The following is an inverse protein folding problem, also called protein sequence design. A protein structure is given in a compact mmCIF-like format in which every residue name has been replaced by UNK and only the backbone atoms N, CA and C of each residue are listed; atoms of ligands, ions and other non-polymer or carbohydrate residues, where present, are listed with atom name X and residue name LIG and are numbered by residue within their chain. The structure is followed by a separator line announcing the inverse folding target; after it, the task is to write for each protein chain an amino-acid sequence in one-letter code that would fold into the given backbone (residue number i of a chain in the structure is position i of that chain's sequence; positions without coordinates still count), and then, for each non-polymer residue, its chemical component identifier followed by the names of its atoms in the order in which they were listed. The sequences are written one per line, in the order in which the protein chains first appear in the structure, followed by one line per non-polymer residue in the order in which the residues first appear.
data_IF_761722822207
#
_entry.id   IF_761722822207
#
_cell.length_a   1.000
_cell.length_b   1.000
_cell.length_c   1.000
_cell.angle_alpha   90.00
_cell.angle_beta   90.00
_cell.angle_gamma   90.00
#
_symmetry.space_group_name_H-M   'P 1'
#
loop_
_entity.id
_entity.type
_entity.pdbx_description
1 polymer ?
#
# COMPACT_ATOMS: atom_id res chain seq x y z
N UNK A 1 -18.83 -7.66 10.06
CA UNK A 1 -16.78 -6.93 9.49
C UNK A 1 -16.33 -7.91 8.28
N UNK A 2 -16.48 -8.28 8.04
CA UNK A 2 -15.48 -9.11 7.08
C UNK A 2 -14.30 -9.00 7.70
N UNK A 3 -13.20 -10.07 7.64
CA UNK A 3 -12.01 -10.52 8.51
C UNK A 3 -11.22 -11.25 7.33
N UNK A 4 -10.36 -10.71 6.79
CA UNK A 4 -9.22 -11.96 6.13
C UNK A 4 -7.59 -12.33 7.03
N UNK A 5 -6.91 -12.78 7.03
CA UNK A 5 -5.57 -12.54 7.36
C UNK A 5 -5.02 -11.99 5.87
N UNK A 6 -4.16 -11.33 6.64
CA UNK A 6 -3.68 -10.48 6.05
C UNK A 6 -1.66 -10.29 5.74
N UNK A 7 -1.54 -11.75 5.09
CA UNK A 7 0.11 -12.43 5.30
C UNK A 7 1.01 -12.45 4.29
N UNK A 8 0.42 -10.92 3.30
CA UNK A 8 0.76 -10.44 2.22
C UNK A 8 2.11 -9.34 2.58
N UNK A 9 1.35 -9.02 3.91
CA UNK A 9 2.11 -7.53 4.48
C UNK A 9 3.47 -7.74 5.28
N UNK A 10 3.86 -6.94 5.99
CA UNK A 10 5.25 -6.76 6.75
C UNK A 10 4.91 -5.90 7.66
N UNK A 11 5.72 -5.73 9.05
CA UNK A 11 5.38 -4.75 9.83
C UNK A 11 6.92 -4.69 9.86
N UNK A 12 7.15 -3.57 9.50
CA UNK A 12 8.94 -2.58 9.58
C UNK A 12 8.54 -1.65 10.62
N UNK A 13 9.52 -1.76 12.03
CA UNK A 13 9.84 -0.52 12.64
C UNK A 13 11.09 -0.01 12.73
N UNK A 14 10.83 1.10 12.01
CA UNK A 14 12.36 1.99 11.91
C UNK A 14 12.47 3.11 13.11
N UNK A 15 13.48 2.85 13.67
CA UNK A 15 14.57 3.53 14.95
C UNK A 15 15.63 4.73 14.41
N UNK A 16 15.66 5.29 15.10
CA UNK A 16 16.71 6.32 14.53
C UNK A 16 16.11 8.00 14.66
N UNK A 17 17.19 8.47 14.84
CA UNK A 17 16.46 10.44 14.48
C UNK A 17 16.29 10.49 12.81
N UNK A 18 16.83 9.84 12.18
CA UNK A 18 16.63 9.70 10.80
C UNK A 18 15.58 9.25 9.83
N UNK A 19 14.86 8.68 10.47
CA UNK A 19 14.05 7.51 10.34
C UNK A 19 13.01 8.36 9.40
N UNK A 20 12.40 9.08 9.45
CA UNK A 20 11.16 10.27 8.82
C UNK A 20 11.61 10.64 7.52
N UNK A 21 13.48 11.06 7.58
CA UNK A 21 13.80 11.53 7.05
C UNK A 21 14.29 10.45 5.85
N UNK A 22 14.65 9.30 5.97
CA UNK A 22 14.78 8.31 5.40
C UNK A 22 13.94 7.78 4.47
N UNK A 23 12.68 7.43 5.05
CA UNK A 23 11.32 6.79 4.55
C UNK A 23 10.95 7.82 3.29
N UNK A 24 10.83 9.53 3.92
CA UNK A 24 10.42 10.30 3.15
C UNK A 24 11.02 10.57 1.54
N UNK A 25 12.93 10.23 2.11
CA UNK A 25 13.81 10.33 0.81
C UNK A 25 13.68 9.39 0.01
N UNK A 26 12.54 8.14 0.06
CA UNK A 26 12.54 6.95 -0.57
C UNK A 26 11.61 6.87 -1.45
N UNK A 27 9.84 7.20 -0.74
CA UNK A 27 9.18 7.08 -0.76
C UNK A 27 8.36 8.51 -1.82
N UNK A 28 7.11 7.69 -2.58
CA UNK A 28 6.56 9.01 -3.63
C UNK A 28 6.01 9.88 -2.90
N UNK A 29 5.03 9.63 -1.57
CA UNK A 29 4.31 10.84 -1.18
C UNK A 29 5.17 11.40 0.06
N UNK A 30 4.70 12.61 0.76
CA UNK A 30 5.12 13.47 1.34
C UNK A 30 5.12 13.26 3.19
N UNK A 31 5.89 12.80 4.02
CA UNK A 31 5.52 12.28 5.62
C UNK A 31 5.35 13.20 5.94
N UNK A 32 4.58 14.32 6.37
CA UNK A 32 3.82 14.80 6.75
C UNK A 32 3.13 14.52 8.14
N UNK A 33 3.58 14.09 8.97
CA UNK A 33 2.63 13.51 10.31
C UNK A 33 1.74 14.46 11.46
N UNK A 34 1.12 14.61 11.39
CA UNK A 34 0.01 15.62 12.17
C UNK A 34 -1.12 14.01 12.76
N UNK A 35 -1.15 14.56 13.86
CA UNK A 35 -2.15 13.95 14.92
C UNK A 35 -2.76 12.15 14.50
N UNK A 36 -1.76 11.31 14.67
CA UNK A 36 -2.19 9.71 14.27
C UNK A 36 -2.97 9.73 13.11
N UNK A 37 -2.04 9.96 12.12
CA UNK A 37 -2.22 10.01 10.47
C UNK A 37 -1.97 9.18 9.75
N UNK A 38 -1.97 8.22 9.07
CA UNK A 38 -1.75 7.44 8.31
C UNK A 38 -1.15 7.77 6.97
N UNK A 39 -0.26 7.52 6.40
CA UNK A 39 0.54 8.22 5.22
C UNK A 39 0.72 7.39 4.42
N UNK A 40 0.16 7.06 2.70
CA UNK A 40 0.30 5.91 2.17
C UNK A 40 1.28 6.51 1.03
N UNK A 41 1.53 5.18 1.17
CA UNK A 41 3.14 6.18 -0.11
C UNK A 41 3.45 4.63 -0.75
N UNK A 42 4.71 5.48 -1.81
CA UNK A 42 5.05 3.76 -2.48
C UNK A 42 6.88 3.98 -2.67
N UNK A 43 7.12 3.12 -2.34
CA UNK A 43 8.93 3.07 -2.64
C UNK A 43 8.55 2.78 -4.15
N UNK A 44 9.60 2.99 -5.19
CA UNK A 44 9.63 2.76 -6.64
C UNK A 44 11.40 2.38 -6.90
N UNK A 45 11.31 2.17 -8.39
CA UNK A 45 12.76 2.10 -8.83
C UNK A 45 12.92 3.34 -9.81
N UNK A 46 14.43 2.87 -9.89
CA UNK A 46 14.94 4.20 -11.01
C UNK A 46 13.66 4.20 -12.47
N UNK A 47 13.25 3.02 -12.60
CA UNK A 47 11.72 2.99 -14.09
C UNK A 47 10.87 3.31 -13.68
N UNK A 48 10.60 4.11 -12.11
CA UNK A 48 9.42 4.40 -11.69
C UNK A 48 8.33 3.49 -11.49
N UNK A 49 8.69 1.83 -11.15
CA UNK A 49 8.04 0.85 -11.14
C UNK A 49 7.63 0.74 -9.57
N UNK A 50 6.78 0.02 -9.21
CA UNK A 50 6.27 0.26 -7.58
C UNK A 50 7.20 -1.21 -7.10
N UNK A 51 8.16 -1.06 -6.04
CA UNK A 51 8.78 -2.32 -5.18
C UNK A 51 7.96 -2.35 -3.91
N UNK A 52 7.49 -1.75 -3.49
CA UNK A 52 6.68 -1.91 -2.53
C UNK A 52 5.56 -0.60 -1.88
N UNK A 53 4.29 -1.01 -1.53
CA UNK A 53 3.43 0.03 -0.91
C UNK A 53 3.59 0.11 0.69
N UNK A 54 3.26 1.45 1.04
CA UNK A 54 4.12 1.37 2.31
C UNK A 54 2.52 2.11 3.44
N UNK A 55 1.92 1.83 4.25
CA UNK A 55 0.94 2.57 4.98
C UNK A 55 2.37 2.83 6.33
N UNK A 56 2.69 4.25 6.53
CA UNK A 56 3.53 4.72 7.22
C UNK A 56 2.82 5.75 8.37
N UNK A 57 3.50 5.25 9.78
CA UNK A 57 2.56 6.05 10.80
C UNK A 57 3.13 6.11 12.12
N UNK A 58 3.07 6.56 13.07
CA UNK A 58 3.89 6.60 14.27
C UNK A 58 2.86 5.54 15.08
N UNK A 59 3.25 4.94 16.30
CA UNK A 59 3.08 4.30 17.65
C UNK A 59 3.70 4.32 18.59
N UNK A 60 3.63 4.56 19.75
CA UNK A 60 4.80 5.51 20.69
C UNK A 60 6.01 5.92 20.81
N UNK A 61 6.01 6.85 19.47
CA UNK A 61 7.61 7.36 19.10
C UNK A 61 8.02 6.36 18.24
N UNK A 62 7.63 5.38 17.95
CA UNK A 62 8.74 4.76 16.91
C UNK A 62 7.51 4.69 15.28
N UNK A 63 8.32 5.39 14.72
CA UNK A 63 7.87 5.24 13.13
C UNK A 63 7.65 3.78 12.63
N UNK A 64 6.68 3.30 12.28
CA UNK A 64 5.81 2.22 11.78
C UNK A 64 5.38 2.15 10.31
N UNK A 65 6.15 1.10 9.67
CA UNK A 65 5.51 1.03 8.56
C UNK A 65 4.54 -0.49 7.71
N UNK A 66 3.36 -0.77 7.40
CA UNK A 66 3.48 -2.08 7.28
C UNK A 66 3.61 -1.88 5.30
N UNK A 67 4.14 -2.60 5.19
CA UNK A 67 4.97 -2.98 3.79
C UNK A 67 4.18 -4.36 2.69
N UNK A 68 3.95 -3.49 1.83
CA UNK A 68 3.40 -5.07 0.91
C UNK A 68 4.06 -4.90 -0.65
N UNK A 69 4.43 -5.78 -0.51
CA UNK A 69 5.40 -6.59 -1.57
C UNK A 69 5.67 -7.60 -2.59
N UNK A 70 5.78 -7.85 -3.75
CA UNK A 70 5.91 -8.98 -4.48
C UNK A 70 7.18 -9.51 -4.04
N UNK A 71 8.55 -9.16 -3.13
CA UNK A 71 9.28 -9.89 -2.02
C UNK A 71 9.83 -8.77 -1.33
N UNK A 72 9.47 -9.39 -0.20
CA UNK A 72 10.01 -8.73 1.73
C UNK A 72 11.37 -9.01 1.26
N UNK A 73 12.13 -10.02 0.87
CA UNK A 73 13.48 -10.52 1.49
C UNK A 73 14.12 -9.32 0.13
N UNK A 74 14.17 -8.92 -0.34
CA UNK A 74 14.35 -8.34 -1.98
C UNK A 74 14.01 -6.52 -1.52
N UNK A 75 13.19 -6.36 -1.03
CA UNK A 75 12.76 -5.18 -0.61
C UNK A 75 13.61 -4.48 0.59
N UNK A 76 13.45 -5.92 1.99
CA UNK A 76 14.35 -5.13 3.21
C UNK A 76 15.48 -4.90 2.86
N UNK A 77 16.33 -6.02 1.57
CA UNK A 77 17.62 -5.83 1.45
C UNK A 77 17.78 -4.37 0.26
N UNK A 78 16.77 -3.87 -0.68
CA UNK A 78 16.84 -2.58 -0.86
C UNK A 78 16.73 -1.66 -0.11
N UNK A 79 15.86 -1.35 0.92
CA UNK A 79 15.97 -0.22 1.67
C UNK A 79 17.52 0.23 2.56
N UNK A 80 17.76 -0.87 3.01
CA UNK A 80 19.16 -1.48 4.15
C UNK A 80 20.30 -0.60 3.10
N UNK A 81 20.46 -1.11 2.02
CA UNK A 81 21.57 -0.43 1.15
C UNK A 81 21.05 0.78 0.45
N UNK A 82 20.19 1.51 1.06
CA UNK A 82 20.14 2.85 0.95
C UNK A 82 20.47 3.75 2.16
N UNK A 83 20.95 3.22 3.14
CA UNK A 83 21.08 3.41 4.62
C UNK A 83 22.46 3.80 4.42
N UNK A 84 23.19 5.32 3.89
CA UNK A 84 24.28 5.55 3.81
C UNK A 84 24.95 6.86 5.13
N UNK A 85 25.04 6.26 5.89
CA UNK A 85 25.73 6.86 7.35
C UNK A 85 24.40 7.79 8.50
N UNK A 86 23.20 7.41 7.67
CA UNK A 86 22.16 7.91 8.61
C UNK A 86 22.24 7.16 9.87
N UNK A 87 21.20 8.19 10.62
CA UNK A 87 21.23 7.21 12.22
C UNK A 87 19.29 6.72 11.95
N UNK A 88 19.76 5.65 11.37
CA UNK A 88 18.30 4.20 11.00
C UNK A 88 18.71 2.93 11.09
N UNK A 89 17.77 2.53 11.70
CA UNK A 89 17.73 0.80 12.13
C UNK A 89 16.10 0.25 11.51
N UNK A 90 16.68 -0.79 10.62
CA UNK A 90 15.61 -1.09 10.35
C UNK A 90 15.15 -2.73 10.93
N UNK A 91 13.82 -3.04 11.74
CA UNK A 91 13.57 -4.47 12.52
C UNK A 91 12.15 -4.52 11.55
N UNK A 92 12.38 -6.24 11.18
CA UNK A 92 11.38 -6.73 10.42
C UNK A 92 10.59 -7.35 11.54
N UNK A 93 9.15 -7.11 12.30
CA UNK A 93 8.85 -7.85 13.04
C UNK A 93 7.61 -8.42 13.02
N UNK A 94 7.36 -8.80 11.66
CA UNK A 94 5.79 -9.46 11.21
C UNK A 94 5.59 -10.58 11.83
N UNK A 95 7.16 -11.44 12.17
CA UNK A 95 7.11 -13.07 13.17
C UNK A 95 5.59 -12.52 14.45
N UNK A 96 6.20 -11.71 14.80
CA UNK A 96 5.94 -10.87 15.83
C UNK A 96 4.10 -10.67 16.00
N UNK A 97 3.20 -10.50 14.96
CA UNK A 97 2.64 -9.67 14.92
C UNK A 97 1.62 -11.08 13.47
N UNK A 98 -0.09 -10.60 14.22
CA UNK A 98 -0.89 -11.02 13.46
C UNK A 98 -1.28 -9.68 12.31
N UNK A 99 -1.31 -9.99 11.64
CA UNK A 99 -2.19 -8.53 10.62
C UNK A 99 -3.48 -9.04 9.98
N UNK A 100 -4.81 -8.69 10.09
CA UNK A 100 -5.78 -8.74 9.59
C UNK A 100 -6.43 -7.53 8.89
N UNK A 101 -6.90 -7.68 7.81
CA UNK A 101 -7.76 -6.76 7.15
C UNK A 101 -9.28 -6.72 7.02
N UNK A 102 -9.83 -5.95 7.52
CA UNK A 102 -11.40 -5.65 7.60
C UNK A 102 -11.79 -4.79 6.83
N UNK A 103 -12.45 -4.83 5.89
CA UNK A 103 -13.36 -4.31 5.17
C UNK A 103 -14.85 -4.53 4.80
N UNK A 104 -15.52 -3.32 3.79
CA UNK A 104 -16.60 -3.35 3.84
C UNK A 104 -17.02 -2.80 5.23
N UNK A 105 -16.30 -1.64 5.79
CA UNK A 105 -16.97 -0.93 6.93
C UNK A 105 -16.74 0.55 6.93
N UNK A 106 -17.88 1.30 7.45
CA UNK A 106 -18.16 2.88 7.47
C UNK A 106 -16.91 3.26 8.09
N UNK A 107 -15.77 4.26 7.92
CA UNK A 107 -14.95 4.57 7.91
C UNK A 107 -14.78 5.92 8.25
N UNK A 108 -14.72 6.39 8.86
CA UNK A 108 -15.51 8.49 9.19
C UNK A 108 -13.69 9.08 8.54
N UNK A 109 -12.07 8.68 8.90
CA UNK A 109 -11.32 9.21 8.76
C UNK A 109 -10.26 8.24 8.93
N UNK A 110 -9.19 8.67 8.25
CA UNK A 110 -7.69 7.98 8.17
C UNK A 110 -7.01 7.95 9.57
N UNK A 111 -6.85 7.57 10.50
CA UNK A 111 -6.10 7.05 11.76
C UNK A 111 -5.71 5.88 12.15
N UNK A 112 -5.04 6.03 13.14
CA UNK A 112 -4.55 5.04 13.80
C UNK A 112 -4.76 5.40 15.57
N UNK A 113 -5.64 3.88 15.71
CA UNK A 113 -6.10 3.93 17.22
C UNK A 113 -5.68 2.63 17.51
N UNK A 114 -5.16 2.74 18.93
CA UNK A 114 -4.88 1.53 19.62
C UNK A 114 -5.43 1.59 20.84
N UNK A 115 -6.05 0.03 20.63
CA UNK A 115 -6.93 -0.29 21.94
C UNK A 115 -6.49 -1.54 22.65
N UNK A 116 -5.73 -1.31 23.81
CA UNK A 116 -5.57 -2.60 24.25
C UNK A 116 -4.34 -3.12 23.78
N UNK A 117 -3.89 -4.29 23.37
CA UNK A 117 -3.08 -5.14 22.61
C UNK A 117 -3.44 -4.80 20.88
N UNK A 118 -4.01 -4.27 20.27
CA UNK A 118 -4.78 -3.90 19.01
C UNK A 118 -4.19 -2.58 18.35
N UNK A 119 -3.31 -2.46 17.39
CA UNK A 119 -3.59 -1.59 16.32
C UNK A 119 -4.06 -1.39 15.29
N UNK A 120 -5.23 -0.50 15.48
CA UNK A 120 -5.99 -0.57 14.06
C UNK A 120 -5.68 0.63 13.42
N UNK A 121 -5.71 0.46 11.78
CA UNK A 121 -4.80 1.35 10.92
C UNK A 121 -6.19 1.56 9.67
N UNK A 122 -6.58 2.85 9.52
CA UNK A 122 -7.86 3.11 8.61
C UNK A 122 -6.91 3.21 7.39
N UNK A 123 -6.95 2.26 6.04
CA UNK A 123 -6.26 2.77 4.92
C UNK A 123 -7.35 3.32 4.03
N UNK A 124 -7.20 4.63 3.77
CA UNK A 124 -7.76 5.24 2.10
C UNK A 124 -9.43 5.52 2.54
N UNK A 125 -9.57 5.26 3.81
CA UNK A 125 -11.04 5.69 3.91
C UNK A 125 -11.93 4.20 4.07
N UNK A 126 -11.30 3.02 3.33
CA UNK A 126 -11.67 2.14 2.83
C UNK A 126 -11.90 0.49 3.52
N UNK A 127 -10.79 0.45 4.17
CA UNK A 127 -10.31 -0.60 5.02
C UNK A 127 -9.43 -0.63 6.50
N UNK A 128 -9.67 -1.31 7.22
CA UNK A 128 -8.94 -1.45 8.07
C UNK A 128 -7.66 -2.63 8.50
N UNK A 129 -6.17 -1.90 9.03
CA UNK A 129 -5.13 -2.84 9.12
C UNK A 129 -5.65 -3.02 10.30
N UNK A 130 -6.20 -4.20 11.15
CA UNK A 130 -5.52 -4.57 12.84
C UNK A 130 -4.18 -5.34 12.74
N UNK A 131 -3.39 -4.65 13.69
CA UNK A 131 -1.61 -5.70 14.28
C UNK A 131 -1.92 -5.58 15.68
N UNK A 132 -1.67 -6.82 15.62
CA UNK A 132 -1.81 -7.29 17.30
C UNK A 132 -0.25 -8.76 17.42
N UNK A 133 -0.31 -9.14 18.59
CA UNK A 133 0.66 -9.37 19.08
C UNK A 133 0.19 -11.01 18.69
N UNK A 134 1.22 -11.69 17.99
CA UNK A 134 1.01 -13.41 17.92
C UNK A 134 0.74 -14.21 19.19
N UNK A 135 1.19 -13.29 20.60
CA UNK A 135 0.90 -14.01 21.47
C UNK A 135 -0.38 -14.01 22.11
N UNK A 136 -1.30 -13.33 21.50
CA UNK A 136 -2.51 -12.96 21.27
C UNK A 136 -3.61 -14.17 20.18
N UNK A 137 -4.28 -14.85 20.33
CA UNK A 137 -5.36 -15.88 19.51
C UNK A 137 -5.85 -15.10 18.53
N UNK A 138 -5.44 -15.73 17.12
CA UNK A 138 -5.69 -14.83 15.79
C UNK A 138 -7.14 -14.86 16.33
N UNK A 139 -8.31 -13.91 16.00
CA UNK A 139 -9.31 -13.25 16.11
C UNK A 139 -9.80 -14.48 14.77
N UNK A 140 -11.19 -14.46 14.51
CA UNK A 140 -11.94 -15.73 13.66
C UNK A 140 -12.05 -14.51 12.38
N UNK A 141 -11.53 -15.59 11.39
CA UNK A 141 -11.06 -15.49 10.05
C UNK A 141 -12.64 -15.68 9.63
N UNK A 142 -13.33 -14.38 8.97
CA UNK A 142 -14.56 -14.52 8.35
C UNK A 142 -14.58 -14.67 6.90
N UNK A 143 -13.45 -15.08 6.21
CA UNK A 143 -13.17 -14.98 4.60
C UNK A 143 -13.55 -15.14 3.57
N UNK A 144 -14.08 -14.49 3.04
CA UNK A 144 -14.65 -15.15 1.61
C UNK A 144 -14.10 -14.59 0.15
N UNK A 145 -13.41 -15.25 -0.31
CA UNK A 145 -12.20 -14.51 -1.27
C UNK A 145 -13.12 -13.74 -2.38
N UNK A 146 -14.19 -14.49 -2.82
CA UNK A 146 -14.93 -14.09 -4.05
C UNK A 146 -15.77 -12.55 -3.11
N UNK A 147 -16.01 -12.25 -1.98
CA UNK A 147 -17.15 -11.00 -1.62
C UNK A 147 -15.80 -10.63 -1.27
N UNK A 148 -14.92 -10.56 -0.76
CA UNK A 148 -13.84 -9.77 -1.20
C UNK A 148 -12.97 -9.21 -2.45
N UNK A 149 -13.12 -9.86 -3.12
CA UNK A 149 -12.86 -9.63 -4.45
C UNK A 149 -14.14 -8.59 -5.35
N UNK A 150 -15.11 -9.06 -5.13
CA UNK A 150 -16.47 -8.30 -5.39
C UNK A 150 -16.17 -6.73 -5.02
N UNK A 151 -15.78 -6.69 -3.39
CA UNK A 151 -16.07 -5.34 -2.92
C UNK A 151 -14.85 -4.40 -3.36
N UNK A 152 -13.70 -5.31 -3.45
CA UNK A 152 -12.30 -4.14 -4.20
C UNK A 152 -12.50 -4.01 -5.62
N UNK A 153 -13.53 -4.71 -6.50
CA UNK A 153 -13.43 -4.12 -7.73
C UNK A 153 -14.59 -3.21 -7.59
N UNK A 154 -15.60 -3.06 -6.64
CA UNK A 154 -16.57 -2.11 -6.49
C UNK A 154 -16.08 -0.73 -6.73
N UNK A 155 -15.14 -0.92 -5.37
CA UNK A 155 -14.58 0.09 -4.61
C UNK A 155 -13.68 0.46 -5.55
N UNK A 156 -12.96 -0.15 -6.98
CA UNK A 156 -11.71 0.37 -8.24
C UNK A 156 -10.11 0.33 -6.88
N UNK A 157 -10.26 -0.83 -6.36
CA UNK A 157 -9.23 -1.43 -4.93
C UNK A 157 -8.52 -1.77 -6.33
N UNK A 158 -7.00 -1.12 -6.38
CA UNK A 158 -6.04 -2.44 -7.11
C UNK A 158 -5.17 -2.91 -5.85
N UNK A 159 -5.02 -4.19 -6.54
CA UNK A 159 -4.22 -5.32 -5.34
C UNK A 159 -3.43 -5.41 -5.75
N UNK A 160 -2.29 -6.33 -4.81
CA UNK A 160 -0.79 -7.04 -4.93
C UNK A 160 -0.96 -8.00 -5.59
N UNK A 161 -0.62 -8.74 -7.19
CA UNK A 161 -0.30 -9.97 -7.56
C UNK A 161 -1.70 -9.93 -8.83
N UNK A 162 -2.15 -8.58 -8.57
CA UNK A 162 -3.01 -8.41 -10.13
C UNK A 162 -2.68 -7.08 -10.68
N UNK A 163 -3.58 -6.36 -9.94
CA UNK A 163 -3.47 -4.61 -10.29
C UNK A 163 -1.81 -3.81 -10.43
N UNK A 164 -1.24 -4.46 -9.03
CA UNK A 164 -0.34 -3.70 -8.48
C UNK A 164 1.00 -5.04 -8.46
N UNK A 165 1.92 -4.65 -9.40
CA UNK A 165 3.14 -5.47 -9.61
C UNK A 165 4.47 -4.46 -10.07
N UNK A 166 5.76 -5.79 -9.36
CA UNK A 166 6.88 -4.59 -10.01
C UNK A 166 7.08 -4.30 -11.34
N UNK A 167 6.22 -4.10 -12.23
CA UNK A 167 5.93 -3.95 -13.99
C UNK A 167 5.12 -2.86 -14.16
N UNK A 168 4.44 -1.77 -13.16
CA UNK A 168 3.56 -1.19 -13.13
C UNK A 168 4.15 0.39 -12.66
N UNK A 169 3.42 1.33 -12.90
CA UNK A 169 3.84 2.70 -11.94
C UNK A 169 2.81 2.79 -11.68
N UNK A 170 3.06 3.82 -10.58
CA UNK A 170 1.39 4.07 -9.83
C UNK A 170 0.40 5.08 -10.40
N UNK A 171 0.41 5.82 -11.83
CA UNK A 171 -0.58 6.34 -12.45
C UNK A 171 -0.96 5.33 -12.94
N UNK A 172 -0.76 3.90 -13.34
CA UNK A 172 -0.81 3.00 -14.55
C UNK A 172 -2.32 1.95 -13.87
N UNK A 173 -1.89 1.84 -12.32
CA UNK A 173 -2.63 1.42 -11.18
C UNK A 173 -3.83 1.90 -10.28
N UNK A 174 -3.81 3.06 -10.82
CA UNK A 174 -4.72 3.85 -9.88
C UNK A 174 -4.34 4.19 -8.47
N UNK A 175 -3.41 4.32 -8.44
CA UNK A 175 -2.42 4.83 -7.13
C UNK A 175 -1.98 6.01 -6.98
N UNK A 176 -2.46 7.69 -7.59
CA UNK A 176 -2.14 8.60 -7.69
C UNK A 176 -2.12 9.34 -6.70
N UNK A 177 -3.28 9.05 -5.90
CA UNK A 177 -2.99 9.89 -4.11
C UNK A 177 -2.07 9.53 -3.35
N UNK A 178 -1.20 8.25 -3.95
CA UNK A 178 0.43 8.47 -3.02
C UNK A 178 1.19 8.57 -3.72
N UNK A 179 1.37 9.54 -4.24
CA UNK A 179 2.31 10.19 -5.32
C UNK A 179 2.33 12.21 -4.96
N UNK A 180 3.09 12.58 -4.49
CA UNK A 180 2.90 13.74 -3.91
C UNK A 180 3.74 14.42 -5.05
N UNK A 181 2.79 15.39 -5.74
CA UNK A 181 3.45 16.51 -6.81
C UNK A 181 4.94 17.07 -6.37
N UNK A 182 4.60 17.54 -5.43
CA UNK A 182 5.69 18.76 -5.40
C UNK A 182 6.48 18.07 -3.77
N UNK A 183 7.12 17.44 -3.76
CA UNK A 183 8.02 16.86 -2.92
C UNK A 183 9.73 16.56 -3.18
N UNK A 184 10.47 16.52 -2.21
CA UNK A 184 12.00 16.91 -2.64
C UNK A 184 11.82 15.31 -3.81
N UNK A 185 12.83 15.46 -4.10
CA UNK A 185 13.67 14.17 -4.79
C UNK A 185 13.55 12.82 -4.57
N UNK A 186 12.74 11.43 -4.94
CA UNK A 186 13.06 10.41 -5.17
C UNK A 186 13.12 9.42 -5.82
N UNK A 187 13.17 8.70 -5.82
CA UNK A 187 13.70 7.73 -6.94
C UNK A 187 12.23 7.37 -7.87
N UNK A 188 12.94 7.47 -9.17
CA UNK A 188 11.53 7.06 -9.80
C UNK A 188 10.80 8.16 -10.46
N UNK A 189 10.59 9.60 -9.66
CA UNK A 189 10.12 11.00 -9.88
C UNK A 189 10.00 11.53 -11.06
N UNK A 190 11.84 11.87 -11.89
CA UNK A 190 11.44 12.31 -13.06
C UNK A 190 10.79 11.65 -14.25
N UNK A 191 10.61 10.27 -14.07
CA UNK A 191 9.80 9.59 -14.91
C UNK A 191 8.11 9.71 -14.70
N UNK A 192 7.56 9.90 -13.52
CA UNK A 192 6.33 10.23 -13.42
C UNK A 192 6.21 11.67 -13.50
N UNK A 193 7.19 12.65 -13.08
CA UNK A 193 6.87 13.90 -13.68
C UNK A 193 6.61 13.80 -15.05
N UNK A 194 7.66 13.84 -16.12
CA UNK A 194 7.08 13.29 -17.33
C UNK A 194 6.00 12.70 -18.33
N UNK A 195 5.63 11.76 -17.61
CA UNK A 195 4.28 11.17 -17.65
C UNK A 195 2.99 12.13 -16.95
N UNK A 196 3.11 12.74 -15.93
CA UNK A 196 2.03 13.64 -15.78
C UNK A 196 2.01 15.06 -16.90
N UNK A 197 3.20 15.61 -17.16
CA UNK A 197 3.32 16.88 -17.88
C UNK A 197 3.46 16.52 -19.14
N UNK A 198 3.39 15.72 -19.83
CA UNK A 198 3.44 15.51 -21.16
C UNK A 198 2.09 14.35 -21.64
N UNK A 199 1.57 14.17 -20.90
CA UNK A 199 -0.31 13.46 -21.36
C UNK A 199 0.10 12.38 -21.78
N UNK A 200 1.06 11.33 -22.22
CA UNK A 200 1.50 10.70 -23.17
C UNK A 200 0.49 9.13 -22.34
N UNK A 201 -0.25 8.25 -23.09
CA UNK A 201 -0.80 7.37 -22.54
C UNK A 201 -0.27 6.17 -21.26
N UNK A 202 -0.65 6.76 -20.49
CA UNK A 202 -1.44 6.27 -19.01
C UNK A 202 -2.04 5.46 -19.36
N UNK A 203 -1.82 3.95 -18.66
CA UNK A 203 -2.81 2.81 -18.73
C UNK A 203 -3.61 3.59 -17.37
N UNK A 204 -5.01 3.06 -17.46
CA UNK A 204 -6.01 3.63 -16.10
C UNK A 204 -6.61 2.41 -16.05
N UNK A 205 -6.50 2.16 -14.53
CA UNK A 205 -7.50 1.46 -13.77
C UNK A 205 -9.04 1.58 -14.52
N UNK A 206 -9.73 0.57 -15.16
CA UNK A 206 -11.02 0.35 -15.72
C UNK A 206 -11.72 -0.65 -15.01
N UNK A 207 -12.83 -0.59 -14.97
CA UNK A 207 -13.91 -1.43 -14.30
C UNK A 207 -14.97 -1.83 -15.49
N UNK A 208 -15.01 -2.84 -15.64
CA UNK A 208 -15.61 -3.36 -16.68
C UNK A 208 -17.05 -4.57 -16.57
N UNK A 209 -18.32 -4.81 -16.61
CA UNK A 209 -19.09 -5.91 -16.64
C UNK A 209 -18.91 -6.92 -17.37
N UNK A 210 -18.74 -8.30 -16.46
CA UNK A 210 -18.13 -9.61 -17.06
C UNK A 210 -19.00 -10.03 -18.91
N UNK A 211 -20.49 -9.06 -18.94
CA UNK A 211 -21.24 -9.62 -19.94
C UNK A 211 -20.56 -8.43 -20.96
N UNK A 212 -19.60 -7.67 -20.96
CA UNK A 212 -19.19 -6.68 -21.72
C UNK A 212 -17.89 -6.71 -22.03
N UNK A 213 -17.37 -7.94 -21.73
CA UNK A 213 -15.74 -8.33 -21.92
C UNK A 213 -15.55 -8.69 -23.03
N UNK A 214 -14.67 -8.34 -23.92
CA UNK A 214 -14.35 -8.49 -25.18
C UNK A 214 -13.02 -9.26 -25.58
N UNK A 215 -12.11 -8.10 -25.80
CA UNK A 215 -10.56 -8.06 -25.80
C UNK A 215 -9.70 -7.62 -24.49
N UNK A 216 -10.58 -7.35 -23.86
CA UNK A 216 -9.86 -6.38 -22.62
C UNK A 216 -9.16 -8.01 -21.85
N UNK A 217 -7.85 -7.02 -21.45
CA UNK A 217 -7.13 -7.96 -20.64
C UNK A 217 -7.58 -7.72 -19.05
N UNK A 218 -7.82 -8.52 -18.60
CA UNK A 218 -8.39 -8.38 -17.35
C UNK A 218 -7.63 -9.18 -16.49
N UNK A 219 -7.48 -7.97 -15.25
CA UNK A 219 -6.47 -8.36 -14.36
C UNK A 219 -7.29 -8.93 -12.76
N UNK A 220 -8.55 -8.45 -12.55
CA UNK A 220 -9.38 -9.17 -11.81
C UNK A 220 -10.48 -9.80 -12.09
N UNK A 221 -10.89 -10.69 -12.13
CA UNK A 221 -12.62 -11.30 -12.11
C UNK A 221 -13.22 -11.11 -10.99
N UNK A 222 -14.39 -10.60 -10.66
CA UNK A 222 -15.13 -10.62 -9.60
C UNK A 222 -16.89 -11.42 -10.39
N UNK A 223 -17.47 -11.76 -9.52
CA UNK A 223 -18.78 -11.86 -9.54
C UNK A 223 -19.87 -11.20 -11.15
N UNK A 224 -19.39 -10.26 -11.17
CA UNK A 224 -20.40 -9.21 -12.13
C UNK A 224 -19.59 -8.33 -12.98
N UNK A 225 -18.37 -7.86 -11.99
CA UNK A 225 -17.46 -7.01 -12.53
C UNK A 225 -16.53 -7.47 -12.62
N UNK A 226 -15.71 -6.83 -13.66
CA UNK A 226 -13.83 -7.06 -14.30
C UNK A 226 -12.91 -5.98 -13.67
N UNK A 227 -12.19 -6.09 -12.93
CA UNK A 227 -11.00 -4.74 -13.32
C UNK A 227 -10.15 -5.29 -14.86
N UNK A 228 -9.27 -4.17 -15.14
CA UNK A 228 -8.43 -4.17 -16.26
C UNK A 228 -7.39 -2.53 -16.15
N UNK A 229 -6.50 -2.84 -17.12
CA UNK A 229 -5.71 -1.38 -16.88
C UNK A 229 -5.48 -1.26 -18.54
N UNK A 230 -6.25 -0.05 -19.28
CA UNK A 230 -6.56 0.16 -20.25
C UNK A 230 -5.99 1.65 -20.62
N UNK A 231 -5.40 1.46 -21.95
CA UNK A 231 -5.35 3.10 -22.35
C UNK A 231 -6.37 3.60 -22.39
N UNK A 232 -6.16 4.98 -22.43
CA UNK A 232 -7.44 6.37 -22.15
C UNK A 232 -7.01 6.42 -24.20
N UNK A 233 -8.06 6.18 -24.67
CA UNK A 233 -8.53 7.27 -26.25
C UNK A 233 -8.75 8.39 -25.76
#
# INVERSE_FOLDING_TARGET
MPRMAFDIASVLVFNGADSVKFIDGLSSNKLDFENNVVINTLVLNNKAKILAQLHVFYLNNMLIAVAITDDKVRFIDYINNKILGQDVSISDVTQLNHIDLIYDVDIPEQQVITNDKTTSVTINDNYILEIYSTIIERKTITNNITAFTDWRIANMIPWYGYEISGKVNPYQCGLNNQVHENKGCYTGQEILTRMRTRGKAILYLKKIPNSMIKDEKISSYGSEMSLFLSRNQ
#
